data_IF_661338237763
#
_entry.id   IF_661338237763
#
_cell.length_a   1.000
_cell.length_b   1.000
_cell.length_c   1.000
_cell.angle_alpha   90.00
_cell.angle_beta   90.00
_cell.angle_gamma   90.00
#
_symmetry.space_group_name_H-M   'P 1'
#
loop_
_entity.id
_entity.type
_entity.pdbx_description
1 polymer ?
#
# COMPACT_ATOMS: atom_id res chain seq x y z
N UNK A 1 -19.57 26.86 -82.58
CA UNK A 1 -18.91 28.34 -81.21
C UNK A 1 -17.40 28.35 -81.79
N UNK A 2 -16.88 29.65 -82.22
CA UNK A 2 -15.31 29.51 -82.01
C UNK A 2 -14.70 29.66 -80.58
N UNK A 3 -14.25 28.97 -80.49
CA UNK A 3 -13.19 29.21 -79.02
C UNK A 3 -12.14 29.81 -79.32
N UNK A 4 -11.77 30.93 -78.68
CA UNK A 4 -10.99 31.96 -78.78
C UNK A 4 -9.49 31.25 -78.60
N UNK A 5 -8.52 31.61 -79.74
CA UNK A 5 -6.90 30.83 -79.15
C UNK A 5 -6.47 31.56 -77.41
N UNK A 6 -6.94 32.57 -76.87
CA UNK A 6 -6.87 33.22 -75.84
C UNK A 6 -7.24 31.85 -74.49
N UNK A 7 -8.65 31.83 -74.58
CA UNK A 7 -9.22 30.96 -74.19
C UNK A 7 -8.76 29.39 -73.53
N UNK A 8 -8.46 29.02 -75.32
CA UNK A 8 -8.24 27.96 -75.23
C UNK A 8 -6.65 27.49 -74.33
N UNK A 9 -5.66 28.59 -75.03
CA UNK A 9 -4.44 28.85 -73.96
C UNK A 9 -4.49 29.05 -72.45
N UNK A 10 -5.97 29.71 -71.75
CA UNK A 10 -6.24 30.20 -70.53
C UNK A 10 -6.30 28.54 -70.11
N UNK A 11 -6.82 27.62 -70.30
CA UNK A 11 -7.71 26.03 -70.52
C UNK A 11 -6.21 25.46 -70.44
N UNK A 12 -5.32 25.64 -71.00
CA UNK A 12 -4.11 24.61 -71.35
C UNK A 12 -3.25 25.24 -70.23
N UNK A 13 -2.66 26.29 -69.85
CA UNK A 13 -1.87 26.31 -68.43
C UNK A 13 -2.85 26.46 -67.16
N UNK A 14 -4.20 26.46 -66.92
CA UNK A 14 -5.09 26.10 -66.02
C UNK A 14 -4.46 24.35 -65.80
N UNK A 15 -4.64 24.22 -66.67
CA UNK A 15 -4.52 22.17 -66.66
C UNK A 15 -2.88 21.90 -66.31
N UNK A 16 -1.86 22.65 -66.76
CA UNK A 16 -0.53 22.67 -66.43
C UNK A 16 -0.54 22.68 -65.04
N UNK A 17 -0.78 24.16 -64.42
CA UNK A 17 -0.80 24.37 -63.47
C UNK A 17 -1.29 22.87 -62.13
N UNK A 18 -2.81 22.77 -62.70
CA UNK A 18 -3.04 21.80 -61.96
C UNK A 18 -3.02 20.96 -61.60
N UNK A 19 -2.06 19.90 -62.37
CA UNK A 19 -0.93 18.89 -62.76
C UNK A 19 0.09 18.80 -61.86
N UNK A 20 0.65 20.05 -61.82
CA UNK A 20 2.13 20.81 -61.10
C UNK A 20 1.71 20.69 -59.48
N UNK A 21 0.46 21.55 -59.08
CA UNK A 21 0.05 21.01 -57.85
C UNK A 21 -0.41 19.95 -57.45
N UNK A 22 -1.13 18.64 -58.18
CA UNK A 22 -0.90 17.51 -58.04
C UNK A 22 0.21 16.72 -57.85
N UNK A 23 1.03 17.03 -58.51
CA UNK A 23 2.69 16.44 -58.30
C UNK A 23 3.54 16.96 -57.31
N UNK A 24 3.09 18.21 -56.86
CA UNK A 24 3.82 18.71 -55.80
C UNK A 24 3.31 18.26 -54.27
N UNK A 25 1.80 18.08 -54.39
CA UNK A 25 1.02 17.52 -53.89
C UNK A 25 1.47 15.69 -53.07
N UNK A 26 1.90 14.99 -54.19
CA UNK A 26 2.08 13.62 -54.15
C UNK A 26 3.71 13.68 -53.77
N UNK A 27 3.90 14.59 -54.44
CA UNK A 27 5.61 14.57 -53.72
C UNK A 27 5.80 14.55 -51.88
N UNK A 28 4.84 15.58 -51.47
CA UNK A 28 4.93 15.80 -50.20
C UNK A 28 4.21 14.78 -49.63
N UNK A 29 3.63 14.26 -49.81
CA UNK A 29 3.01 12.60 -49.39
C UNK A 29 3.81 11.50 -48.86
N UNK A 30 4.35 11.51 -50.30
CA UNK A 30 5.93 10.56 -50.53
C UNK A 30 6.99 10.92 -49.61
N UNK A 31 7.00 12.05 -49.30
CA UNK A 31 8.33 12.60 -48.51
C UNK A 31 8.34 12.70 -46.85
N UNK A 32 7.09 12.77 -47.10
CA UNK A 32 5.95 12.71 -45.23
C UNK A 32 5.79 11.22 -44.66
N UNK A 33 5.45 10.42 -45.75
CA UNK A 33 5.18 8.50 -46.00
C UNK A 33 3.66 9.08 -45.31
N UNK A 34 2.70 10.14 -45.44
CA UNK A 34 1.48 10.47 -44.70
C UNK A 34 0.47 10.48 -45.89
N UNK A 35 -0.26 9.51 -45.51
CA UNK A 35 -2.14 10.25 -46.67
C UNK A 35 -2.00 11.47 -46.54
N UNK A 36 -2.55 11.59 -45.20
CA UNK A 36 -3.44 12.85 -44.75
C UNK A 36 -2.02 13.88 -44.11
N UNK A 37 -2.13 15.02 -45.03
CA UNK A 37 -1.33 16.09 -44.56
C UNK A 37 -2.10 17.36 -43.61
N UNK A 38 -3.13 17.47 -44.50
CA UNK A 38 -4.13 18.45 -44.22
C UNK A 38 -5.82 18.13 -44.02
N UNK A 39 -6.53 18.56 -43.07
CA UNK A 39 -7.81 18.16 -42.87
C UNK A 39 -8.40 18.43 -44.49
N UNK A 40 -8.33 19.04 -45.57
CA UNK A 40 -8.57 19.70 -46.38
C UNK A 40 -8.06 18.09 -47.87
N UNK A 41 -7.53 17.84 -47.25
CA UNK A 41 -7.00 15.96 -48.15
C UNK A 41 -7.86 15.33 -47.78
N UNK A 42 -8.67 14.74 -46.51
CA UNK A 42 -9.81 14.13 -46.55
C UNK A 42 -10.08 14.94 -44.81
N UNK A 43 -11.10 15.17 -45.34
CA UNK A 43 -11.79 15.90 -44.06
C UNK A 43 -12.56 14.99 -42.64
N UNK A 44 -12.47 13.62 -43.29
CA UNK A 44 -13.81 12.48 -42.43
C UNK A 44 -11.88 11.77 -41.91
N UNK A 45 -11.50 11.04 -42.37
CA UNK A 45 -10.07 10.63 -42.12
C UNK A 45 -8.95 11.59 -41.19
N UNK A 46 -9.22 12.89 -41.22
CA UNK A 46 -8.49 14.00 -40.39
C UNK A 46 -8.99 13.78 -38.76
N UNK A 47 -10.84 13.72 -38.88
CA UNK A 47 -11.65 13.99 -38.12
C UNK A 47 -11.23 12.52 -37.23
N UNK A 48 -11.31 11.38 -37.51
CA UNK A 48 -10.76 10.28 -37.52
C UNK A 48 -9.49 10.05 -36.58
N UNK A 49 -8.21 10.53 -37.04
CA UNK A 49 -6.63 10.35 -37.00
C UNK A 49 -6.92 11.33 -35.41
N UNK A 50 -7.54 12.78 -35.40
CA UNK A 50 -7.48 13.48 -34.12
C UNK A 50 -8.59 12.56 -33.19
N UNK A 51 -9.46 11.58 -33.20
CA UNK A 51 -9.93 10.87 -32.03
C UNK A 51 -9.35 10.08 -31.90
N UNK A 52 -8.11 9.13 -32.72
CA UNK A 52 -7.58 8.06 -32.49
C UNK A 52 -6.21 8.62 -31.62
N UNK A 53 -6.07 9.54 -31.98
CA UNK A 53 -4.99 10.10 -31.47
C UNK A 53 -5.50 10.75 -30.04
N UNK A 54 -6.35 10.92 -29.36
CA UNK A 54 -6.97 11.22 -28.40
C UNK A 54 -7.00 10.42 -27.30
N UNK A 55 -7.38 9.08 -28.52
CA UNK A 55 -7.51 8.18 -27.50
C UNK A 55 -6.51 7.37 -27.25
N UNK A 56 -5.06 7.09 -27.96
CA UNK A 56 -3.85 6.77 -27.88
C UNK A 56 -3.25 7.85 -26.64
N UNK A 57 -3.63 8.94 -26.35
CA UNK A 57 -2.80 9.84 -25.67
C UNK A 57 -3.52 9.85 -24.35
N UNK A 58 -4.82 8.95 -24.42
CA UNK A 58 -5.60 8.29 -22.89
C UNK A 58 -4.73 7.30 -22.48
N UNK A 59 -4.62 6.33 -23.55
CA UNK A 59 -4.28 5.17 -23.12
C UNK A 59 -2.89 5.40 -22.55
N UNK A 60 -2.24 6.43 -23.35
CA UNK A 60 -0.71 6.35 -22.81
C UNK A 60 -0.50 6.95 -21.00
N UNK A 61 -1.59 7.97 -20.71
CA UNK A 61 -2.07 8.23 -19.80
C UNK A 61 -2.31 7.61 -18.74
N UNK A 62 -3.25 5.95 -18.73
CA UNK A 62 -3.22 5.62 -17.59
C UNK A 62 -2.05 4.35 -17.66
N UNK A 63 -1.52 4.33 -18.62
CA UNK A 63 -0.70 3.23 -18.54
C UNK A 63 0.62 3.63 -18.04
N UNK A 64 1.27 5.13 -18.15
CA UNK A 64 1.74 5.85 -16.96
C UNK A 64 1.66 5.78 -15.64
N UNK A 65 0.49 6.26 -15.52
CA UNK A 65 -0.42 6.12 -13.76
C UNK A 65 -0.31 4.74 -13.66
N UNK A 66 -0.38 3.85 -14.19
CA UNK A 66 -0.05 2.12 -13.94
C UNK A 66 1.16 1.68 -13.24
N UNK A 67 2.20 2.30 -14.03
CA UNK A 67 3.48 2.24 -14.15
C UNK A 67 4.26 2.85 -13.08
N UNK A 68 3.68 3.90 -12.58
CA UNK A 68 4.39 4.96 -10.95
C UNK A 68 3.46 3.92 -10.23
N UNK A 69 2.48 3.55 -10.15
CA UNK A 69 1.57 2.80 -9.12
C UNK A 69 2.38 1.49 -9.05
N UNK A 70 2.75 1.02 -9.64
CA UNK A 70 3.69 -0.28 -9.65
C UNK A 70 5.22 -0.17 -9.14
N UNK A 71 5.75 1.17 -9.29
CA UNK A 71 6.70 1.32 -8.89
C UNK A 71 6.51 1.99 -7.33
N UNK A 72 5.95 2.80 -6.99
CA UNK A 72 5.52 3.04 -5.60
C UNK A 72 5.63 1.37 -4.97
N UNK A 73 3.83 0.64 -5.48
CA UNK A 73 4.17 -0.60 -4.68
C UNK A 73 5.08 -1.27 -4.33
N UNK A 74 6.05 -1.43 -5.17
CA UNK A 74 7.07 -2.41 -5.08
C UNK A 74 8.43 -1.41 -4.38
N UNK A 75 8.11 0.03 -3.68
CA UNK A 75 9.03 0.44 -2.79
C UNK A 75 8.45 -0.16 -1.54
N UNK A 76 6.89 0.16 -1.64
CA UNK A 76 6.13 -0.12 -0.54
C UNK A 76 6.75 -1.59 -0.10
N UNK A 77 6.74 -2.70 -0.76
CA UNK A 77 6.85 -4.14 -0.82
C UNK A 77 8.45 -4.48 -0.38
N UNK A 78 9.07 -4.06 -0.87
CA UNK A 78 10.31 -3.68 -0.25
C UNK A 78 10.74 -3.28 1.18
N UNK A 79 10.32 -2.22 1.65
CA UNK A 79 9.85 -1.69 2.83
C UNK A 79 9.32 -2.78 3.56
N UNK A 80 8.31 -3.50 3.34
CA UNK A 80 7.45 -4.08 3.87
C UNK A 80 8.56 -5.95 4.05
N UNK A 81 9.14 -6.05 3.24
CA UNK A 81 9.91 -7.36 3.17
C UNK A 81 10.83 -7.10 5.03
N UNK A 82 12.07 -5.61 4.64
CA UNK A 82 12.63 -5.17 5.79
C UNK A 82 12.21 -5.41 7.17
N UNK A 83 10.82 -4.57 7.24
CA UNK A 83 10.01 -4.71 8.87
C UNK A 83 9.59 -6.06 8.82
N UNK A 84 9.62 -7.19 7.74
CA UNK A 84 9.22 -8.48 8.33
C UNK A 84 10.51 -9.50 8.69
N UNK A 85 11.92 -8.96 8.38
CA UNK A 85 12.83 -9.96 8.69
C UNK A 85 13.08 -9.10 10.30
N UNK A 86 13.20 -7.77 10.80
CA UNK A 86 13.41 -7.14 11.38
C UNK A 86 12.29 -7.65 12.27
N UNK A 87 10.84 -8.18 12.29
CA UNK A 87 9.93 -8.66 13.49
C UNK A 87 10.44 -10.32 13.42
N UNK A 88 10.66 -10.46 12.43
CA UNK A 88 12.06 -12.04 13.09
C UNK A 88 12.88 -12.01 14.04
N UNK A 89 13.85 -11.04 13.53
CA UNK A 89 14.89 -10.73 14.65
C UNK A 89 14.64 -10.36 16.08
N UNK A 90 13.22 -9.53 16.05
CA UNK A 90 12.31 -9.35 17.79
C UNK A 90 11.70 -10.45 18.45
N UNK A 91 11.58 -11.16 17.27
CA UNK A 91 10.99 -12.86 17.90
C UNK A 91 12.00 -13.42 18.91
N UNK A 92 13.15 -13.75 18.16
CA UNK A 92 14.16 -14.31 18.40
C UNK A 92 14.60 -13.74 19.70
N UNK A 93 14.89 -12.28 19.97
CA UNK A 93 15.25 -12.05 20.60
C UNK A 93 14.45 -11.64 22.13
N UNK A 94 13.29 -12.16 21.83
CA UNK A 94 12.39 -12.12 22.80
C UNK A 94 12.39 -13.54 23.41
N UNK A 95 11.99 -14.36 22.70
CA UNK A 95 12.33 -16.15 23.01
C UNK A 95 14.03 -16.17 23.95
N UNK A 96 14.96 -15.46 23.38
CA UNK A 96 16.07 -15.46 23.98
C UNK A 96 16.53 -14.92 25.37
N UNK A 97 15.67 -13.54 25.13
CA UNK A 97 15.40 -12.92 26.59
C UNK A 97 14.41 -13.98 27.95
N UNK A 98 13.27 -14.88 27.53
CA UNK A 98 12.77 -15.73 28.05
C UNK A 98 13.44 -16.59 28.75
N UNK A 99 15.07 -16.67 27.89
CA UNK A 99 15.62 -18.28 28.74
C UNK A 99 16.37 -17.62 30.47
N UNK A 100 15.78 -18.67 30.99
CA UNK A 100 16.12 -18.55 32.07
C UNK A 100 17.36 -18.40 32.94
N UNK A 101 18.51 -18.87 32.09
CA UNK A 101 19.81 -19.31 31.70
C UNK A 101 20.34 -17.68 31.36
N UNK A 102 20.21 -16.35 31.13
CA UNK A 102 20.36 -15.34 30.97
C UNK A 102 20.47 -14.26 32.13
N UNK A 103 21.81 -13.94 32.41
CA UNK A 103 22.05 -13.07 33.93
C UNK A 103 21.42 -11.89 33.56
N UNK A 104 21.35 -10.76 34.37
CA UNK A 104 20.37 -9.51 34.49
C UNK A 104 20.99 -8.75 33.44
N UNK A 105 22.38 -9.20 33.08
CA UNK A 105 23.00 -8.11 32.76
C UNK A 105 23.35 -8.63 30.96
N UNK A 106 22.92 -9.33 30.47
CA UNK A 106 22.27 -9.84 29.39
C UNK A 106 20.98 -9.78 28.77
N UNK A 107 20.13 -10.01 29.72
CA UNK A 107 18.94 -9.15 29.60
C UNK A 107 19.04 -7.70 29.51
N UNK A 108 19.85 -7.15 29.79
CA UNK A 108 19.75 -5.76 29.51
C UNK A 108 20.43 -5.32 27.95
N UNK A 109 21.15 -6.24 27.66
CA UNK A 109 22.29 -6.13 26.37
C UNK A 109 20.69 -6.34 24.76
N UNK A 110 20.04 -7.41 25.86
CA UNK A 110 18.90 -7.50 24.90
C UNK A 110 18.24 -6.46 24.08
N UNK A 111 17.56 -6.09 26.10
CA UNK A 111 16.71 -5.09 25.81
C UNK A 111 17.38 -3.93 25.11
N UNK A 112 18.34 -3.51 25.28
CA UNK A 112 19.03 -2.70 24.14
C UNK A 112 19.33 -2.60 22.64
N UNK A 113 19.08 -3.98 22.43
CA UNK A 113 18.75 -4.30 20.80
C UNK A 113 17.37 -4.47 20.50
N UNK A 114 16.84 -5.29 21.63
CA UNK A 114 15.21 -4.37 21.34
C UNK A 114 14.61 -2.99 20.98
N UNK A 115 15.75 -2.14 21.44
CA UNK A 115 15.23 -0.52 21.58
C UNK A 115 15.87 -0.15 19.79
N UNK A 116 17.26 -0.72 19.60
CA UNK A 116 17.74 -0.02 18.40
C UNK A 116 16.81 -0.57 17.27
N UNK A 117 16.04 -1.93 17.60
CA UNK A 117 14.81 -2.30 16.54
C UNK A 117 14.21 -1.80 16.27
N UNK A 118 13.64 -1.04 17.57
CA UNK A 118 12.16 -0.09 17.61
C UNK A 118 12.53 0.62 16.64
N UNK A 119 13.43 1.63 16.87
CA UNK A 119 13.87 2.84 15.88
C UNK A 119 14.48 2.64 14.49
N UNK A 120 14.64 1.63 14.36
CA UNK A 120 15.14 0.94 12.94
C UNK A 120 13.27 0.84 12.68
N UNK A 121 12.28 0.05 12.68
CA UNK A 121 10.87 -0.08 12.48
C UNK A 121 10.17 1.39 12.37
N UNK A 122 10.51 2.30 13.46
CA UNK A 122 10.01 3.68 13.04
C UNK A 122 10.77 4.31 11.69
N UNK A 123 12.29 4.24 11.92
CA UNK A 123 11.92 4.78 10.11
C UNK A 123 11.72 3.82 9.11
N UNK A 124 11.67 2.57 9.17
CA UNK A 124 11.53 1.88 8.12
C UNK A 124 9.69 2.44 7.60
N UNK A 125 8.98 2.53 8.38
CA UNK A 125 7.35 3.06 8.91
C UNK A 125 7.84 5.10 8.17
N UNK A 126 8.44 5.39 8.31
CA UNK A 126 8.61 6.78 7.72
C UNK A 126 9.42 6.59 6.58
N UNK A 127 10.09 5.91 5.77
CA UNK A 127 10.48 5.65 4.66
C UNK A 127 9.49 6.84 3.73
N UNK A 128 10.25 6.94 2.67
CA UNK A 128 10.24 8.01 1.06
C UNK A 128 10.66 7.07 0.24
N UNK A 129 9.63 7.49 -0.87
CA UNK A 129 9.97 7.11 -2.19
C UNK A 129 11.08 7.96 -2.60
N UNK A 130 11.47 7.70 -4.39
CA UNK A 130 12.43 8.85 -5.12
C UNK A 130 12.10 10.22 -4.85
N UNK A 131 10.72 10.62 -5.00
CA UNK A 131 10.24 11.97 -5.20
C UNK A 131 9.99 12.68 -3.63
N UNK A 132 10.92 12.04 -2.45
CA UNK A 132 10.66 12.59 -0.83
C UNK A 132 8.95 12.35 -0.42
N UNK A 133 8.19 11.64 -0.98
CA UNK A 133 6.84 11.49 -0.64
C UNK A 133 6.97 10.36 0.52
N UNK A 134 6.46 10.15 1.71
CA UNK A 134 5.99 9.01 2.48
C UNK A 134 5.44 8.28 2.18
N UNK A 135 5.79 6.96 2.27
CA UNK A 135 4.98 5.61 1.79
C UNK A 135 3.99 5.29 2.36
N UNK A 136 3.74 5.82 3.84
CA UNK A 136 2.29 5.22 4.50
C UNK A 136 1.82 6.33 5.38
N UNK A 137 2.49 7.24 4.73
CA UNK A 137 1.12 8.55 5.28
C UNK A 137 -0.13 8.80 4.52
N UNK A 138 -0.84 7.74 3.98
CA UNK A 138 -1.77 7.74 3.35
C UNK A 138 -2.08 9.20 1.87
N UNK A 139 -3.39 10.04 1.99
CA UNK A 139 -3.03 10.89 1.34
C UNK A 139 -2.33 12.10 1.56
N UNK A 140 -1.74 12.53 2.20
CA UNK A 140 -0.52 12.92 3.63
C UNK A 140 0.60 13.04 3.24
N UNK A 141 0.63 12.48 1.80
CA UNK A 141 2.30 12.20 1.48
C UNK A 141 3.48 12.93 1.90
N UNK A 142 3.08 14.28 2.01
CA UNK A 142 4.31 14.93 2.78
C UNK A 142 4.11 15.78 3.95
N UNK A 143 3.97 14.91 4.91
CA UNK A 143 3.67 14.77 6.09
C UNK A 143 4.34 13.35 6.92
N UNK A 144 5.01 13.48 7.95
CA UNK A 144 5.74 12.74 8.49
C UNK A 144 4.76 11.70 9.52
N UNK A 145 4.91 10.69 8.45
CA UNK A 145 3.47 9.45 8.96
C UNK A 145 3.78 9.01 10.84
N UNK A 146 4.96 8.96 10.78
CA UNK A 146 4.98 8.10 12.32
C UNK A 146 5.84 9.64 13.33
N UNK A 147 5.37 9.70 14.28
CA UNK A 147 6.09 10.86 15.60
C UNK A 147 6.33 9.65 16.68
N UNK A 148 7.81 9.85 17.14
CA UNK A 148 7.93 9.50 18.84
C UNK A 148 7.58 10.38 19.90
N UNK A 149 6.76 9.88 20.42
CA UNK A 149 6.34 10.37 22.16
C UNK A 149 7.27 9.88 23.13
N UNK A 150 6.46 10.38 24.29
CA UNK A 150 6.91 9.68 25.25
C UNK A 150 6.62 8.71 25.67
N UNK A 151 5.37 8.56 25.21
CA UNK A 151 4.36 7.07 25.71
C UNK A 151 4.71 6.33 24.56
N UNK A 152 5.26 6.22 23.42
CA UNK A 152 5.21 5.24 22.37
C UNK A 152 5.23 6.37 20.71
N UNK A 153 4.53 5.84 20.01
CA UNK A 153 4.67 6.22 18.34
C UNK A 153 2.90 6.47 18.16
N UNK A 154 2.99 8.09 17.29
CA UNK A 154 2.07 8.14 17.13
C UNK A 154 1.80 8.36 15.59
N UNK A 155 1.12 8.04 15.43
CA UNK A 155 0.28 7.81 13.35
C UNK A 155 -0.50 9.32 13.08
N UNK A 156 0.32 10.28 12.51
CA UNK A 156 0.05 11.54 11.98
C UNK A 156 -0.14 11.08 10.40
N UNK A 157 -0.30 10.30 9.87
CA UNK A 157 -1.23 10.28 8.56
C UNK A 157 -2.37 10.11 8.53
N UNK A 158 -2.90 10.31 7.08
CA UNK A 158 -4.48 10.36 6.59
C UNK A 158 -5.08 8.32 6.25
N UNK A 159 -5.57 8.22 6.75
CA UNK A 159 -6.21 7.25 7.09
C UNK A 159 -7.05 6.98 5.37
N UNK A 160 -6.69 7.68 4.00
CA UNK A 160 -7.28 7.16 3.10
C UNK A 160 -6.21 7.09 2.47
N UNK A 161 -6.45 5.83 1.11
CA UNK A 161 -5.92 5.00 0.01
C UNK A 161 -6.11 6.69 -0.86
N UNK A 162 -4.79 6.47 -1.43
CA UNK A 162 -4.77 7.23 -2.81
C UNK A 162 -4.86 6.13 -3.68
N UNK A 163 -5.86 6.14 -4.78
CA UNK A 163 -6.24 5.54 -5.81
C UNK A 163 -5.94 6.29 -7.11
N UNK A 164 -5.02 5.95 -8.58
CA UNK A 164 -4.75 6.20 -9.42
C UNK A 164 -5.98 5.59 -10.22
N UNK A 165 -5.85 5.85 -11.72
CA UNK A 165 -6.79 5.81 -12.60
C UNK A 165 -5.95 4.90 -13.38
N UNK A 166 -5.81 3.99 -14.13
CA UNK A 166 -5.28 3.09 -14.69
C UNK A 166 -6.11 2.16 -16.11
N UNK A 167 -7.02 2.82 -16.12
CA UNK A 167 -8.09 2.30 -16.90
C UNK A 167 -9.15 3.33 -16.98
N UNK A 168 -10.67 3.33 -18.50
CA UNK A 168 -11.65 3.87 -18.28
C UNK A 168 -12.08 3.99 -17.43
N UNK A 169 -12.73 2.67 -16.53
CA UNK A 169 -13.32 2.36 -15.42
C UNK A 169 -12.73 1.90 -13.88
N UNK A 170 -11.48 1.70 -14.19
CA UNK A 170 -10.93 1.07 -13.09
C UNK A 170 -9.96 1.56 -12.64
N UNK A 171 -9.83 2.14 -11.14
CA UNK A 171 -8.78 2.28 -10.47
C UNK A 171 -8.18 1.60 -9.65
N UNK A 172 -6.57 1.88 -9.53
CA UNK A 172 -5.74 1.18 -8.15
C UNK A 172 -5.52 1.45 -7.41
N UNK A 173 -5.24 0.73 -5.75
CA UNK A 173 -4.99 1.86 -4.88
C UNK A 173 -3.36 1.61 -5.24
N UNK A 174 -2.82 2.98 -5.19
CA UNK A 174 -1.27 3.09 -5.50
C UNK A 174 -0.36 3.04 -3.57
N UNK A 175 -0.95 3.26 -2.67
CA UNK A 175 -0.50 3.11 -1.42
C UNK A 175 -1.50 2.41 -0.28
N UNK A 176 -0.85 2.13 1.09
CA UNK A 176 -1.29 1.53 1.80
C UNK A 176 -1.22 2.55 3.00
N UNK A 177 -2.21 2.92 3.95
CA UNK A 177 -1.94 3.54 4.96
C UNK A 177 -1.13 3.03 5.98
N UNK A 178 -0.05 3.68 7.03
CA UNK A 178 0.58 3.45 8.02
C UNK A 178 -0.46 2.85 9.36
N UNK A 179 -1.47 3.66 9.28
CA UNK A 179 -2.71 2.75 10.42
C UNK A 179 -2.67 1.69 9.96
N UNK A 180 -3.22 0.85 8.93
CA UNK A 180 -3.95 -0.36 8.10
C UNK A 180 -2.24 -1.23 8.88
N UNK A 181 -1.20 -0.56 8.22
CA UNK A 181 0.25 -1.74 8.06
C UNK A 181 0.69 -1.76 9.66
N UNK A 182 0.62 -1.03 10.79
CA UNK A 182 1.53 -0.94 11.57
C UNK A 182 0.44 -0.59 13.18
N UNK A 183 -0.81 -0.12 12.73
CA UNK A 183 -1.12 0.55 14.34
C UNK A 183 -2.98 -0.31 14.12
N UNK A 184 -3.15 -0.92 13.00
CA UNK A 184 -4.50 -2.07 13.16
C UNK A 184 -3.96 -3.51 13.95
N UNK A 185 -3.05 -3.69 14.65
CA UNK A 185 -2.96 -5.11 14.52
C UNK A 185 -4.21 -5.65 15.96
N UNK A 186 -4.40 -7.04 15.24
CA UNK A 186 -5.24 -7.67 15.96
C UNK A 186 -4.69 -7.78 17.20
N UNK A 187 -5.68 -7.64 18.24
CA UNK A 187 -5.10 -7.95 20.08
C UNK A 187 -6.22 -8.89 20.27
N UNK A 188 -5.44 -9.98 20.84
CA UNK A 188 -5.65 -11.05 21.09
C UNK A 188 -6.26 -12.40 19.92
N UNK A 189 -6.96 -13.10 19.77
CA UNK A 189 -7.44 -14.20 18.79
C UNK A 189 -8.30 -13.82 18.05
N UNK A 190 -8.90 -12.48 17.76
CA UNK A 190 -10.05 -12.41 17.16
C UNK A 190 -11.15 -12.70 17.71
N UNK A 191 -11.47 -12.90 18.81
CA UNK A 191 -12.63 -12.96 19.13
C UNK A 191 -12.95 -12.67 20.70
N UNK A 192 -11.29 -12.79 21.57
CA UNK A 192 -11.22 -11.74 23.23
C UNK A 192 -9.67 -11.36 23.05
N UNK A 193 -9.95 -10.41 23.86
CA UNK A 193 -8.31 -9.79 24.36
C UNK A 193 -8.77 -10.63 25.98
N UNK A 194 -7.08 -10.95 26.51
CA UNK A 194 -6.74 -11.30 27.28
C UNK A 194 -6.07 -9.89 27.94
N UNK A 195 -5.59 -9.39 29.07
CA UNK A 195 -5.58 -8.25 30.04
C UNK A 195 -5.36 -8.62 31.76
N UNK A 196 -4.03 -7.95 31.89
CA UNK A 196 -4.45 -8.09 33.64
C UNK A 196 -5.26 -7.23 34.14
N UNK A 197 -6.20 -8.28 35.49
CA UNK A 197 -6.77 -6.99 36.15
C UNK A 197 -6.00 -5.81 36.45
N UNK A 198 -6.35 -4.46 36.75
CA UNK A 198 -5.91 -3.24 37.32
C UNK A 198 -4.95 -3.59 39.11
N UNK A 199 -6.18 -4.47 39.69
CA UNK A 199 -5.60 -4.78 40.90
C UNK A 199 -4.61 -6.17 41.52
N UNK A 200 -4.02 -6.78 39.69
CA UNK A 200 -3.13 -8.01 39.88
C UNK A 200 -1.88 -7.63 40.43
N UNK A 201 -1.41 -8.22 41.54
CA UNK A 201 -0.17 -8.40 42.07
C UNK A 201 1.18 -9.20 41.45
N UNK A 202 0.39 -10.51 41.02
CA UNK A 202 0.70 -11.46 40.08
C UNK A 202 1.72 -11.73 39.13
N UNK A 203 2.71 -12.27 38.62
CA UNK A 203 3.19 -12.18 37.13
C UNK A 203 3.12 -13.11 35.97
N UNK A 204 1.56 -13.37 36.56
CA UNK A 204 0.87 -14.85 35.19
C UNK A 204 0.46 -13.65 33.96
N UNK A 205 1.29 -14.57 33.14
CA UNK A 205 0.53 -13.53 31.63
C UNK A 205 -0.36 -14.94 31.39
N UNK A 206 -1.11 -14.78 30.48
CA UNK A 206 -2.19 -14.97 30.13
C UNK A 206 -2.08 -15.02 28.48
N UNK A 207 -1.92 -15.73 27.74
CA UNK A 207 -1.75 -15.45 25.78
C UNK A 207 -3.42 -15.14 25.46
N UNK A 208 -3.43 -14.99 24.33
CA UNK A 208 -4.66 -14.48 23.73
C UNK A 208 -5.81 -16.07 23.47
N UNK A 209 -4.87 -17.19 23.62
CA UNK A 209 -5.54 -18.55 23.36
C UNK A 209 -5.98 -18.70 21.96
N UNK A 210 -6.53 -20.07 21.79
CA UNK A 210 -7.52 -19.82 20.77
C UNK A 210 -8.92 -21.04 21.12
N UNK A 211 -9.64 -20.05 20.46
CA UNK A 211 -11.49 -20.53 20.13
C UNK A 211 -11.29 -22.15 19.80
N UNK A 212 -11.31 -23.21 20.88
CA UNK A 212 -11.70 -24.21 20.01
C UNK A 212 -13.35 -24.37 19.75
N UNK A 213 -14.48 -23.70 20.37
CA UNK A 213 -16.32 -23.81 20.10
C UNK A 213 -16.41 -22.36 19.99
N UNK A 214 -16.39 -22.14 18.40
CA UNK A 214 -16.79 -20.72 18.42
C UNK A 214 -18.57 -20.90 18.41
N UNK A 215 -19.10 -21.80 18.77
CA UNK A 215 -20.92 -21.78 18.47
C UNK A 215 -20.91 -21.77 20.30
N UNK A 216 -20.40 -22.18 20.72
CA UNK A 216 -19.90 -22.31 22.53
C UNK A 216 -20.04 -21.71 23.12
N UNK A 217 -21.40 -21.02 23.48
CA UNK A 217 -21.53 -19.74 24.39
C UNK A 217 -20.78 -18.95 25.46
N UNK A 218 -19.78 -18.88 25.16
CA UNK A 218 -18.69 -18.04 25.82
C UNK A 218 -19.12 -16.65 26.29
N UNK A 219 -19.12 -16.25 27.65
CA UNK A 219 -20.03 -14.91 28.02
C UNK A 219 -18.45 -14.33 28.51
N UNK A 220 -18.79 -13.20 27.82
CA UNK A 220 -17.97 -12.21 28.05
C UNK A 220 -18.25 -11.07 29.08
N UNK A 221 -17.61 -10.20 29.78
CA UNK A 221 -16.11 -10.51 29.94
C UNK A 221 -16.20 -11.47 31.10
N UNK A 222 -14.99 -12.71 31.03
CA UNK A 222 -14.75 -13.55 31.91
C UNK A 222 -13.59 -12.91 32.41
N UNK A 223 -13.34 -13.10 34.13
CA UNK A 223 -12.23 -13.32 35.25
C UNK A 223 -11.82 -14.44 35.61
N UNK A 224 -10.52 -14.90 35.04
CA UNK A 224 -9.94 -15.85 35.76
C UNK A 224 -9.17 -15.24 36.69
N UNK A 225 -9.20 -15.71 38.32
CA UNK A 225 -9.26 -15.65 39.32
C UNK A 225 -7.56 -16.59 39.49
N UNK A 226 -6.85 -16.66 40.28
CA UNK A 226 -5.52 -18.04 40.81
C UNK A 226 -5.57 -17.55 42.09
N UNK A 227 -4.95 -19.12 42.80
CA UNK A 227 -4.82 -18.73 44.06
C UNK A 227 -3.65 -20.20 44.41
N UNK A 228 -3.30 -19.78 45.32
CA UNK A 228 -2.35 -21.34 45.74
C UNK A 228 -3.12 -22.07 46.72
N UNK A 229 -3.40 -23.34 46.36
CA UNK A 229 -4.55 -24.45 47.59
C UNK A 229 -3.65 -24.42 49.04
N UNK A 230 -4.13 -24.95 49.73
CA UNK A 230 -3.77 -25.21 51.71
C UNK A 230 -2.37 -26.43 50.95
N UNK A 231 -2.38 -27.34 49.81
CA UNK A 231 -1.33 -28.49 49.39
C UNK A 231 -0.13 -27.77 48.46
N UNK A 232 -0.07 -26.15 48.47
CA UNK A 232 0.77 -25.51 47.33
C UNK A 232 0.70 -25.12 46.29
N UNK A 233 -0.45 -26.04 45.25
CA UNK A 233 -0.72 -25.78 44.03
C UNK A 233 -0.87 -24.55 43.75
N UNK A 234 -0.88 -24.02 42.96
CA UNK A 234 -1.74 -23.64 41.72
C UNK A 234 -3.08 -23.52 41.50
N UNK A 235 -4.14 -22.92 42.02
CA UNK A 235 -5.51 -23.44 41.28
C UNK A 235 -6.17 -21.61 40.14
N UNK A 236 -7.22 -22.45 39.71
CA UNK A 236 -7.95 -21.41 39.27
C UNK A 236 -9.21 -21.35 39.08
N UNK A 237 -10.01 -20.27 39.25
CA UNK A 237 -11.61 -20.46 38.90
C UNK A 237 -11.88 -19.42 38.07
N UNK A 238 -13.02 -19.43 37.26
CA UNK A 238 -13.42 -18.59 36.22
C UNK A 238 -14.88 -17.75 36.95
N UNK A 239 -15.10 -16.64 36.97
CA UNK A 239 -15.77 -15.73 37.15
C UNK A 239 -16.45 -15.53 38.47
N UNK A 240 -15.36 -16.32 39.88
CA UNK A 240 -15.62 -16.57 40.71
C UNK A 240 -16.74 -17.60 41.26
N UNK A 241 -16.35 -18.36 40.35
CA UNK A 241 -17.48 -19.48 40.81
C UNK A 241 -17.47 -20.43 41.68
N UNK A 242 -16.24 -20.62 42.47
CA UNK A 242 -15.61 -20.92 43.58
C UNK A 242 -15.69 -22.28 43.18
N UNK A 243 -15.73 -22.88 41.93
CA UNK A 243 -15.52 -24.09 41.48
C UNK A 243 -13.47 -23.97 40.99
N UNK A 244 -12.71 -24.02 41.74
CA UNK A 244 -11.16 -24.17 41.68
C UNK A 244 -10.87 -25.52 41.31
N UNK A 245 -10.20 -25.18 40.58
CA UNK A 245 -9.82 -26.38 38.87
C UNK A 245 -7.94 -25.77 39.75
N UNK A 246 -7.05 -27.34 39.50
CA UNK A 246 -5.97 -27.41 39.43
C UNK A 246 -5.35 -26.29 38.12
N UNK A 247 -4.13 -25.79 38.24
CA UNK A 247 -3.66 -25.51 36.50
C UNK A 247 -2.71 -26.02 36.89
N UNK A 248 -2.48 -26.69 35.74
CA UNK A 248 -1.07 -27.12 34.86
C UNK A 248 -0.52 -26.58 34.27
N UNK A 249 0.70 -25.90 34.68
CA UNK A 249 1.96 -24.61 33.12
C UNK A 249 2.01 -25.86 32.38
N UNK A 250 1.62 -25.21 31.39
CA UNK A 250 2.28 -26.35 29.65
C UNK A 250 3.73 -25.76 29.59
#
# INVERSE_FOLDING_TARGET
MRISTSQFQAVSIGSVLQQQAKLSKTQQHLATGQRILTPADDPVGAARVLDLTASIGELQRLQDNAGMAQTRLGSEEAVLVEVGNLLQRVRELAVQANNDSNSATERRFIAAELRERFEQLVQLANSTDGNGEYLFAGAASREQPFSRTATGVVYNGDQNERMVQVGPTRQLVENHTGFDVFMKVPNGNGTFSTQPAAGNRGTGVIDSGRVLDPEGGAVFPATILFRESASGRLEYAVNGSGDWQPFEPG
#
